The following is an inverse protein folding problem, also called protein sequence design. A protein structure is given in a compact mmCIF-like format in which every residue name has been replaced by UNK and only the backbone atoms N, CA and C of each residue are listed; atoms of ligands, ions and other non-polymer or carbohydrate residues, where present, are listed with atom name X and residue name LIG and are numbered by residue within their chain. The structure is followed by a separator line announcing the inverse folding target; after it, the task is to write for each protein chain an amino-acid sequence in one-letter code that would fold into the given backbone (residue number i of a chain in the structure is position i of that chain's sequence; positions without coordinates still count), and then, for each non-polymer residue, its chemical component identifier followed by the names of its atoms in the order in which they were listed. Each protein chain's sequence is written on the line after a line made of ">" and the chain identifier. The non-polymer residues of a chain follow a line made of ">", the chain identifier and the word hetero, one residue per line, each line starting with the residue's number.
data_IF_780898904756
#
_entry.id   IF_780898904756
#
_cell.length_a   1.000
_cell.length_b   1.000
_cell.length_c   1.000
_cell.angle_alpha   90.00
_cell.angle_beta   90.00
_cell.angle_gamma   90.00
#
_symmetry.space_group_name_H-M   'P 1'
#
loop_
_entity.id
_entity.type
_entity.pdbx_description
1 polymer ?
#
# COMPACT_ATOMS: atom_id res chain seq x y z
N UNK A 1 6.36 0.26 -10.86
CA UNK A 1 6.04 0.50 -9.65
C UNK A 1 4.29 -0.47 -8.97
N UNK A 2 3.95 -1.06 -9.68
CA UNK A 2 2.77 -1.95 -9.89
C UNK A 2 3.44 -3.25 -9.00
N UNK A 3 4.80 -3.33 -9.04
CA UNK A 3 5.52 -4.43 -8.55
C UNK A 3 5.32 -4.23 -7.03
N UNK A 4 5.97 -3.03 -6.47
CA UNK A 4 6.06 -2.51 -5.39
C UNK A 4 4.81 -2.72 -4.51
N UNK A 5 3.75 -1.96 -5.20
CA UNK A 5 2.16 -2.30 -4.62
C UNK A 5 1.61 -3.64 -4.51
N UNK A 6 2.18 -4.54 -5.44
CA UNK A 6 1.50 -5.51 -5.21
C UNK A 6 2.11 -6.67 -4.64
N UNK A 7 3.51 -6.59 -3.99
CA UNK A 7 4.22 -7.13 -2.86
C UNK A 7 3.76 -6.65 -1.44
N UNK A 8 3.29 -5.24 -1.43
CA UNK A 8 2.69 -4.88 0.02
C UNK A 8 1.55 -4.98 -0.29
N UNK A 9 0.38 -5.21 -1.47
CA UNK A 9 -0.74 -6.07 -1.07
C UNK A 9 -0.80 -7.54 -0.59
N UNK A 10 0.25 -8.13 -1.17
CA UNK A 10 0.68 -9.55 -0.60
C UNK A 10 0.84 -9.60 0.73
N UNK A 11 1.82 -8.89 1.07
CA UNK A 11 2.06 -8.83 2.63
C UNK A 11 0.90 -8.62 3.63
N UNK A 12 -0.16 -7.76 3.24
CA UNK A 12 -1.10 -7.53 3.89
C UNK A 12 -2.31 -8.52 3.76
N UNK A 13 -2.46 -9.52 2.95
CA UNK A 13 -3.21 -10.65 2.35
C UNK A 13 -2.78 -11.76 2.53
N UNK A 14 -1.03 -12.32 2.97
CA UNK A 14 -0.41 -13.05 4.00
C UNK A 14 -0.76 -13.05 5.30
N UNK A 15 -1.21 -11.72 5.67
CA UNK A 15 -1.25 -11.06 6.85
C UNK A 15 -0.06 -11.05 7.95
N UNK A 16 1.01 -10.12 6.74
CA UNK A 16 2.15 -9.42 7.33
C UNK A 16 3.33 -10.85 7.59
N UNK A 17 4.57 -10.49 8.94
CA UNK A 17 5.52 -11.34 8.78
C UNK A 17 4.81 -12.31 10.03
N UNK A 18 4.26 -13.38 9.86
CA UNK A 18 3.58 -14.66 10.77
C UNK A 18 4.76 -15.63 10.75
N UNK A 19 5.25 -16.10 11.63
CA UNK A 19 5.91 -17.34 11.76
C UNK A 19 5.16 -18.70 11.84
N UNK A 20 3.73 -18.37 11.88
CA UNK A 20 2.79 -19.55 12.61
C UNK A 20 1.46 -18.94 11.86
N UNK A 21 0.83 -20.31 11.50
CA UNK A 21 -0.98 -19.99 11.22
C UNK A 21 -1.84 -19.62 12.42
N UNK A 22 -2.38 -18.17 12.74
CA UNK A 22 -2.73 -17.74 13.56
C UNK A 22 -4.23 -17.16 13.53
N UNK A 23 -5.10 -16.95 14.37
CA UNK A 23 -6.58 -16.52 14.06
C UNK A 23 -6.45 -15.02 14.57
N UNK A 24 -6.37 -14.06 13.61
CA UNK A 24 -6.41 -12.41 13.88
C UNK A 24 -7.04 -11.67 14.04
N UNK A 25 -7.90 -11.07 14.45
CA UNK A 25 -8.88 -9.98 14.39
C UNK A 25 -9.02 -8.99 13.08
N UNK A 26 -10.08 -8.89 12.57
CA UNK A 26 -10.42 -7.25 12.01
C UNK A 26 -9.22 -6.62 11.87
N UNK A 27 -9.06 -6.04 13.31
CA UNK A 27 -8.21 -4.88 13.17
C UNK A 27 -6.92 -4.87 13.28
N UNK A 28 -6.08 -6.29 12.99
CA UNK A 28 -5.19 -6.23 12.69
C UNK A 28 -4.50 -6.04 11.28
N UNK A 29 -5.51 -6.66 10.61
CA UNK A 29 -5.35 -5.90 9.43
C UNK A 29 -6.00 -5.00 8.29
N UNK A 30 -6.22 -4.51 9.53
CA UNK A 30 -6.81 -2.83 8.51
C UNK A 30 -5.62 -1.95 9.40
N UNK A 31 -4.51 -2.75 10.42
CA UNK A 31 -3.09 -1.80 10.72
C UNK A 31 -2.31 -1.99 9.89
N UNK A 32 -2.32 -3.22 9.75
CA UNK A 32 -1.25 -4.08 8.50
C UNK A 32 -1.41 -2.78 7.42
N UNK A 33 -2.84 -2.73 6.65
CA UNK A 33 -3.06 -2.38 5.71
C UNK A 33 -2.79 -0.36 5.64
N UNK A 34 -2.92 0.23 6.98
CA UNK A 34 -2.51 1.22 7.23
C UNK A 34 -0.92 1.41 6.90
N UNK A 35 -0.14 0.95 7.65
CA UNK A 35 1.53 1.37 7.49
C UNK A 35 1.99 0.42 5.88
N UNK A 36 1.11 -0.58 5.23
CA UNK A 36 1.86 -0.61 3.99
C UNK A 36 1.36 0.66 3.15
N UNK A 37 0.01 1.51 3.77
CA UNK A 37 -0.41 2.42 2.31
C UNK A 37 0.23 3.86 3.20
N UNK A 38 1.04 3.94 4.09
CA UNK A 38 1.47 5.22 4.39
C UNK A 38 3.18 4.95 4.15
N UNK A 39 3.80 3.60 3.90
CA UNK A 39 4.78 3.26 3.06
C UNK A 39 4.89 3.92 1.66
N UNK A 40 3.68 3.47 0.87
CA UNK A 40 3.55 3.28 -0.53
C UNK A 40 3.01 5.22 -1.08
N UNK A 41 2.78 5.32 -0.02
CA UNK A 41 2.24 7.21 -0.11
C UNK A 41 3.83 8.16 0.01
N UNK A 42 4.83 7.48 1.05
CA UNK A 42 5.81 8.10 1.18
C UNK A 42 6.25 8.47 -0.49
N UNK A 43 6.47 7.58 -1.11
CA UNK A 43 7.20 7.28 -1.92
C UNK A 43 7.09 8.35 -3.20
N UNK A 44 8.31 9.22 -3.51
CA UNK A 44 8.19 10.60 -4.26
C UNK A 44 7.67 10.05 -5.65
N UNK A 45 7.56 8.96 -6.23
CA UNK A 45 6.53 8.65 -7.52
C UNK A 45 5.25 8.43 -7.62
N UNK A 46 4.48 8.34 -6.53
CA UNK A 46 3.10 8.34 -6.07
C UNK A 46 2.75 9.98 -5.33
N UNK A 47 3.31 10.56 -4.45
CA UNK A 47 3.18 12.02 -4.46
C UNK A 47 3.40 12.83 -5.91
N UNK A 48 3.91 12.61 -6.82
CA UNK A 48 4.11 13.30 -8.01
C UNK A 48 2.72 13.04 -8.65
N UNK A 49 2.61 11.60 -8.78
CA UNK A 49 1.41 11.01 -9.73
C UNK A 49 0.15 11.66 -9.06
N UNK A 50 -0.15 12.11 -7.60
CA UNK A 50 -1.28 12.48 -6.32
C UNK A 50 -1.34 13.66 -7.13
N UNK A 51 0.14 14.63 -7.21
CA UNK A 51 0.00 16.28 -7.42
C UNK A 51 -0.55 16.24 -8.80
N UNK A 52 0.32 15.13 -9.77
CA UNK A 52 -0.29 15.84 -11.17
C UNK A 52 -2.06 15.05 -11.75
N UNK A 53 -2.35 14.41 -10.82
CA UNK A 53 -3.80 14.13 -10.76
C UNK A 53 -4.75 15.30 -10.14
N UNK A 54 -4.19 15.98 -9.24
CA UNK A 54 -4.90 17.26 -8.44
C UNK A 54 -5.00 18.30 -9.46
N UNK A 55 -3.69 18.27 -10.00
CA UNK A 55 -3.34 19.73 -11.03
C UNK A 55 -4.55 19.64 -12.46
N UNK A 56 -4.08 18.60 -12.80
CA UNK A 56 -4.41 18.08 -14.48
C UNK A 56 -5.85 17.37 -14.45
N UNK A 57 -6.13 16.75 -13.17
CA UNK A 57 -7.44 16.24 -13.41
C UNK A 57 -7.52 14.70 -14.25
N UNK A 58 -5.88 14.28 -14.03
CA UNK A 58 -5.92 13.76 -15.42
C UNK A 58 -4.78 12.45 -14.78
N UNK A 59 -4.76 10.83 -14.63
CA UNK A 59 -3.64 10.11 -13.90
C UNK A 59 -2.74 10.04 -14.91
N UNK A 60 -1.48 10.10 -14.37
CA UNK A 60 -0.05 10.54 -14.69
C UNK A 60 0.18 8.72 -14.96
N UNK A 61 0.60 8.28 -16.24
CA UNK A 61 1.50 7.10 -16.69
C UNK A 61 2.70 7.65 -16.65
N UNK A 62 3.24 6.74 -16.14
CA UNK A 62 4.73 6.55 -16.69
C UNK A 62 4.64 5.14 -17.49
#
# INVERSE_FOLDING_TARGET
>A
HDAVIADELAKVLCGGELSAPAWMDEQYFLDLEREGFKTLAGYPKTQERIWHMLQTGKPLRN
#
